data_IF_235242366195
#
_entry.id   IF_235242366195
#
_cell.length_a   1.000
_cell.length_b   1.000
_cell.length_c   1.000
_cell.angle_alpha   90.00
_cell.angle_beta   90.00
_cell.angle_gamma   90.00
#
_symmetry.space_group_name_H-M   'P 1'
#
loop_
_entity.id
_entity.type
_entity.pdbx_description
1 polymer ?
#
# COMPACT_ATOMS: atom_id res chain seq x y z
N UNK A 1 2.28 -1.01 -22.84
CA UNK A 1 3.11 -1.65 -24.04
C UNK A 1 4.45 -2.20 -23.92
N UNK A 2 5.09 -2.54 -23.05
CA UNK A 2 6.74 -3.41 -23.09
C UNK A 2 6.64 -4.60 -23.12
N UNK A 3 5.34 -5.10 -22.07
CA UNK A 3 5.26 -6.38 -22.69
C UNK A 3 4.53 -7.51 -23.54
N UNK A 4 4.27 -6.52 -24.35
CA UNK A 4 3.40 -7.47 -25.79
C UNK A 4 4.94 -7.67 -27.13
N UNK A 5 6.00 -6.84 -26.42
CA UNK A 5 7.59 -7.05 -27.43
C UNK A 5 7.78 -8.22 -27.33
N UNK A 6 7.84 -8.78 -25.62
CA UNK A 6 8.40 -9.74 -25.24
C UNK A 6 8.17 -11.11 -25.89
N UNK A 7 6.41 -11.30 -26.19
CA UNK A 7 5.74 -12.53 -26.39
C UNK A 7 6.14 -12.42 -27.83
N UNK A 8 5.72 -11.49 -28.84
CA UNK A 8 6.21 -11.40 -30.31
C UNK A 8 7.76 -11.91 -30.24
N UNK A 9 8.81 -11.94 -29.51
CA UNK A 9 10.07 -12.09 -29.38
C UNK A 9 10.62 -13.42 -29.30
N UNK A 10 9.31 -14.03 -28.54
CA UNK A 10 9.86 -15.24 -28.08
C UNK A 10 9.94 -16.22 -29.15
N UNK A 11 9.80 -16.19 -30.66
CA UNK A 11 10.06 -17.50 -31.06
C UNK A 11 11.09 -17.17 -31.72
N UNK A 12 11.63 -16.08 -32.24
CA UNK A 12 12.61 -15.47 -32.82
C UNK A 12 13.92 -16.41 -31.67
N UNK A 13 13.54 -15.91 -29.99
CA UNK A 13 14.87 -16.48 -29.30
C UNK A 13 14.83 -17.96 -29.17
N UNK A 14 13.31 -18.59 -29.08
CA UNK A 14 13.34 -19.90 -28.99
C UNK A 14 14.18 -20.71 -30.10
N UNK A 15 14.03 -19.96 -31.78
CA UNK A 15 15.13 -20.43 -32.47
C UNK A 15 16.85 -20.24 -32.40
N UNK A 16 16.77 -19.76 -31.41
CA UNK A 16 18.29 -19.13 -31.41
C UNK A 16 19.00 -19.79 -29.95
N UNK A 17 17.75 -20.21 -29.43
CA UNK A 17 18.50 -20.98 -27.98
C UNK A 17 18.30 -22.53 -28.29
N UNK A 18 17.55 -22.30 -29.50
CA UNK A 18 17.64 -24.24 -30.14
C UNK A 18 19.04 -24.19 -31.30
N UNK A 19 19.78 -22.74 -31.85
CA UNK A 19 20.99 -23.23 -32.67
C UNK A 19 21.75 -23.27 -31.54
N UNK A 20 21.94 -22.64 -30.08
CA UNK A 20 22.72 -22.92 -29.00
C UNK A 20 23.08 -23.81 -28.35
N UNK A 21 22.19 -25.28 -28.75
CA UNK A 21 22.24 -26.07 -27.67
C UNK A 21 21.53 -26.03 -26.31
N UNK A 22 21.01 -25.13 -25.68
CA UNK A 22 20.15 -24.73 -24.63
C UNK A 22 19.63 -26.15 -24.24
N UNK A 23 19.91 -26.47 -23.37
CA UNK A 23 19.36 -27.73 -22.43
C UNK A 23 17.86 -27.60 -21.95
N UNK A 24 16.90 -28.74 -22.40
CA UNK A 24 15.45 -28.84 -22.29
C UNK A 24 15.25 -27.77 -20.78
N UNK A 25 15.98 -28.21 -19.52
CA UNK A 25 15.81 -27.68 -18.20
C UNK A 25 16.07 -25.97 -18.12
N UNK A 26 17.16 -25.70 -19.13
CA UNK A 26 16.83 -24.23 -19.32
C UNK A 26 16.19 -23.38 -19.53
N UNK A 27 15.48 -23.60 -20.74
CA UNK A 27 14.53 -23.19 -21.26
C UNK A 27 13.25 -23.53 -20.53
N UNK A 28 12.72 -24.72 -19.65
CA UNK A 28 11.91 -24.28 -18.67
C UNK A 28 12.16 -23.23 -17.60
N UNK A 29 13.72 -23.12 -16.97
CA UNK A 29 13.87 -22.40 -15.70
C UNK A 29 13.42 -21.06 -16.78
N UNK A 30 13.73 -20.37 -17.80
CA UNK A 30 13.81 -19.23 -18.14
C UNK A 30 12.20 -18.89 -18.41
N UNK A 31 11.75 -19.96 -18.86
CA UNK A 31 9.97 -19.83 -19.22
C UNK A 31 8.83 -19.48 -17.75
N UNK A 32 9.67 -20.56 -17.11
CA UNK A 32 9.06 -19.94 -15.73
C UNK A 32 9.15 -18.93 -14.86
N UNK A 33 10.33 -18.24 -15.20
CA UNK A 33 10.87 -17.19 -14.51
C UNK A 33 10.14 -15.67 -15.38
N UNK A 34 10.36 -15.79 -16.64
CA UNK A 34 9.02 -14.87 -17.29
C UNK A 34 8.20 -15.10 -16.72
N UNK A 35 7.38 -16.22 -16.83
CA UNK A 35 5.61 -16.31 -16.74
C UNK A 35 5.41 -15.73 -15.50
N UNK A 36 6.08 -16.59 -14.18
CA UNK A 36 6.15 -15.64 -12.93
C UNK A 36 5.91 -14.44 -12.92
N UNK A 37 7.33 -13.69 -13.19
CA UNK A 37 7.15 -12.39 -13.49
C UNK A 37 5.75 -11.52 -14.51
N UNK A 38 5.55 -12.07 -15.22
CA UNK A 38 4.21 -11.88 -16.08
C UNK A 38 3.17 -11.64 -15.83
N UNK A 39 2.81 -12.69 -14.71
CA UNK A 39 1.56 -12.69 -13.79
C UNK A 39 1.67 -11.76 -12.46
N UNK A 40 2.87 -12.31 -11.83
CA UNK A 40 2.59 -11.74 -10.18
C UNK A 40 2.82 -10.12 -10.68
N UNK A 41 3.56 -9.50 -11.61
CA UNK A 41 3.85 -8.23 -11.42
C UNK A 41 2.57 -7.33 -11.41
N UNK A 42 1.64 -8.11 -12.69
CA UNK A 42 0.62 -7.44 -13.19
C UNK A 42 -0.46 -6.96 -11.70
N UNK A 43 -0.47 -8.50 -11.27
CA UNK A 43 -1.24 -8.78 -9.97
C UNK A 43 -0.77 -7.61 -8.34
N UNK A 44 0.48 -7.76 -8.06
CA UNK A 44 0.99 -7.17 -7.37
C UNK A 44 0.78 -5.67 -7.14
N UNK A 45 1.16 -5.26 -8.81
CA UNK A 45 0.89 -3.65 -9.12
C UNK A 45 -0.92 -3.34 -8.64
N UNK A 46 -1.85 -4.21 -9.77
CA UNK A 46 -2.89 -4.12 -8.93
C UNK A 46 -3.44 -4.37 -7.84
N UNK A 47 -2.82 -4.73 -6.55
CA UNK A 47 -3.06 -5.13 -5.10
C UNK A 47 -2.94 -3.54 -4.66
N UNK A 48 -1.70 -2.99 -5.04
CA UNK A 48 -1.23 -2.44 -4.57
C UNK A 48 -1.73 -0.34 -4.95
N UNK A 49 -2.36 -0.60 -6.38
CA UNK A 49 -2.79 0.95 -6.99
C UNK A 49 -4.13 1.28 -6.76
N UNK A 50 -4.66 -0.02 -6.45
CA UNK A 50 -6.40 0.30 -5.95
C UNK A 50 -6.69 0.73 -5.01
N UNK A 51 -5.67 0.82 -3.80
CA UNK A 51 -5.58 1.58 -2.79
C UNK A 51 -5.21 3.16 -2.58
N UNK A 52 -4.66 3.13 -3.95
CA UNK A 52 -3.38 4.37 -4.32
C UNK A 52 -4.26 5.16 -4.38
N UNK A 53 -4.34 6.68 -3.46
CA UNK A 53 -5.33 7.87 -3.78
C UNK A 53 -4.01 8.79 -4.44
N UNK A 54 -4.83 9.47 -5.58
CA UNK A 54 -4.51 10.22 -6.90
C UNK A 54 -4.91 11.71 -6.70
N UNK A 55 -6.07 12.05 -5.79
CA UNK A 55 -6.67 12.90 -5.90
C UNK A 55 -7.20 13.38 -4.41
N UNK A 56 -7.52 14.03 -4.37
CA UNK A 56 -8.73 14.35 -2.85
C UNK A 56 -9.15 15.41 -2.98
N UNK A 57 -10.20 15.79 -3.08
CA UNK A 57 -10.65 17.43 -3.34
C UNK A 57 -12.11 17.41 -2.44
N UNK A 58 -11.98 18.72 -1.83
CA UNK A 58 -12.70 19.13 -0.60
C UNK A 58 -14.08 19.92 -0.90
N UNK A 59 -15.19 19.32 -0.98
CA UNK A 59 -16.56 20.11 -1.44
C UNK A 59 -17.32 20.66 -0.14
N UNK A 60 -16.75 21.97 0.15
CA UNK A 60 -17.16 22.84 1.00
C UNK A 60 -19.13 22.87 0.97
N UNK A 61 -19.89 22.78 0.31
CA UNK A 61 -21.39 22.13 0.24
C UNK A 61 -21.75 21.42 1.20
N UNK A 62 -21.03 19.79 0.95
CA UNK A 62 -21.52 18.86 1.85
C UNK A 62 -20.26 18.31 2.84
N UNK A 63 -19.26 19.50 3.22
CA UNK A 63 -18.46 18.83 3.92
C UNK A 63 -17.96 17.21 3.88
N UNK A 64 -17.51 17.17 3.12
CA UNK A 64 -17.20 15.87 2.64
C UNK A 64 -15.94 15.86 2.07
N UNK A 65 -15.29 14.87 1.74
CA UNK A 65 -13.75 14.70 1.02
C UNK A 65 -14.58 13.74 -0.25
N UNK A 66 -13.81 14.00 -1.42
CA UNK A 66 -13.51 12.68 -2.28
C UNK A 66 -12.66 12.53 -2.92
N UNK A 67 -12.09 11.21 -2.70
CA UNK A 67 -10.78 10.65 -2.72
C UNK A 67 -10.93 9.95 -4.34
N UNK A 68 -10.11 10.42 -5.72
CA UNK A 68 -10.36 9.67 -6.59
C UNK A 68 -9.22 8.69 -6.24
N UNK A 69 -9.50 7.41 -7.03
CA UNK A 69 -8.35 6.45 -6.68
C UNK A 69 -8.86 5.57 -8.60
N UNK A 70 -7.88 4.78 -8.89
CA UNK A 70 -7.86 4.17 -10.24
C UNK A 70 -8.18 2.54 -10.06
N UNK A 71 -8.82 2.27 -10.98
CA UNK A 71 -9.05 0.68 -11.24
C UNK A 71 -7.87 0.22 -12.06
N UNK A 72 -8.38 -1.17 -12.58
CA UNK A 72 -7.08 -1.82 -13.60
C UNK A 72 -7.21 -1.44 -15.11
N UNK A 73 -7.99 -0.78 -15.30
CA UNK A 73 -8.39 -0.27 -16.94
C UNK A 73 -8.24 1.22 -16.77
N UNK A 74 -7.51 1.57 -15.37
CA UNK A 74 -7.62 3.26 -15.58
C UNK A 74 -8.64 4.01 -15.37
N UNK A 75 -9.80 3.42 -14.92
CA UNK A 75 -11.09 3.68 -14.94
C UNK A 75 -11.27 4.21 -13.59
N UNK A 76 -11.27 5.78 -13.07
CA UNK A 76 -11.81 6.48 -12.22
C UNK A 76 -12.86 5.97 -11.12
N UNK A 77 -12.45 6.03 -9.99
CA UNK A 77 -13.29 5.37 -8.95
C UNK A 77 -13.27 6.44 -7.71
N UNK A 78 -14.19 7.18 -7.45
CA UNK A 78 -14.19 8.06 -6.68
C UNK A 78 -15.18 7.55 -5.09
N UNK A 79 -14.37 7.73 -4.03
CA UNK A 79 -14.86 7.43 -2.73
C UNK A 79 -15.04 8.89 -1.90
N UNK A 80 -16.75 9.14 -1.37
CA UNK A 80 -16.79 10.00 -0.51
C UNK A 80 -16.96 9.56 1.15
N UNK A 81 -16.32 10.53 2.01
CA UNK A 81 -16.10 10.33 3.18
C UNK A 81 -16.12 11.59 4.11
N UNK A 82 -16.75 11.27 5.18
CA UNK A 82 -16.30 12.87 5.72
C UNK A 82 -15.36 12.96 6.92
N UNK A 83 -14.80 13.70 7.41
CA UNK A 83 -13.84 13.96 8.65
C UNK A 83 -13.90 12.82 9.25
N UNK A 84 -14.87 12.66 9.72
CA UNK A 84 -14.73 11.83 11.08
C UNK A 84 -14.87 10.10 10.81
N UNK A 85 -14.94 10.13 9.20
CA UNK A 85 -14.88 8.87 9.02
C UNK A 85 -13.75 7.79 8.50
N UNK A 86 -12.73 8.99 8.50
CA UNK A 86 -11.16 8.89 8.07
C UNK A 86 -10.42 7.48 9.51
N UNK A 87 -10.67 6.86 9.45
CA UNK A 87 -9.44 6.44 10.53
C UNK A 87 -8.13 6.18 10.61
N UNK A 88 -7.03 6.73 11.14
CA UNK A 88 -5.54 6.28 10.72
C UNK A 88 -5.29 5.36 12.02
N UNK A 89 -5.20 4.32 11.67
CA UNK A 89 -4.32 2.81 12.30
C UNK A 89 -3.53 2.99 13.35
N UNK A 90 -3.30 2.47 14.08
CA UNK A 90 -2.17 2.68 15.35
C UNK A 90 -0.41 2.36 14.88
N UNK A 91 -0.79 1.16 13.65
CA UNK A 91 -0.26 1.01 12.75
C UNK A 91 -0.11 1.12 11.47
N UNK A 92 0.21 1.95 10.68
CA UNK A 92 0.45 2.36 9.56
C UNK A 92 1.08 0.88 8.66
N UNK A 93 -0.04 0.29 7.25
CA UNK A 93 0.64 -0.59 6.54
C UNK A 93 1.11 -0.23 5.24
N UNK A 94 2.00 -0.82 5.22
CA UNK A 94 3.07 -0.32 3.73
C UNK A 94 2.37 0.09 2.49
N UNK A 95 0.69 0.23 2.59
CA UNK A 95 0.02 0.39 1.53
C UNK A 95 -1.28 1.23 1.96
N UNK A 96 -0.87 1.23 3.04
CA UNK A 96 -2.41 1.78 4.30
C UNK A 96 -1.62 3.25 4.99
N UNK A 97 -2.70 4.00 4.82
CA UNK A 97 -2.44 5.47 5.76
C UNK A 97 -3.64 5.74 6.23
N UNK A 98 -4.97 5.16 5.87
CA UNK A 98 -5.96 5.70 6.75
C UNK A 98 -7.65 4.70 6.08
N UNK A 99 -7.84 3.97 7.12
CA UNK A 99 -9.42 3.40 6.77
C UNK A 99 -10.49 4.01 7.13
N UNK A 100 -10.78 4.40 5.65
CA UNK A 100 -12.57 5.18 5.37
C UNK A 100 -13.74 3.52 5.04
N UNK A 101 -14.60 3.94 5.74
CA UNK A 101 -15.40 2.98 5.71
C UNK A 101 -14.79 1.65 5.78
N UNK A 102 -14.39 1.13 6.36
CA UNK A 102 -13.66 -0.80 6.19
C UNK A 102 -12.67 -0.51 4.90
N UNK A 103 -12.66 0.26 4.21
CA UNK A 103 -11.75 0.65 3.01
C UNK A 103 -10.23 1.56 3.56
N UNK A 104 -9.11 0.41 2.72
CA UNK A 104 -8.04 0.78 3.45
C UNK A 104 -7.46 1.79 2.26
N UNK A 105 -6.86 2.80 3.06
CA UNK A 105 -6.48 4.24 1.61
C UNK A 105 -5.18 4.13 1.59
N UNK A 106 -4.36 4.59 0.81
CA UNK A 106 -3.30 4.76 0.84
C UNK A 106 -3.28 6.44 0.21
N UNK A 107 -3.09 7.63 1.45
CA UNK A 107 -3.09 8.98 1.30
C UNK A 107 -1.45 9.56 1.50
N UNK A 108 -1.29 10.13 -0.14
CA UNK A 108 -0.08 11.22 0.33
C UNK A 108 -0.41 12.18 0.04
N UNK A 109 0.35 13.05 0.97
CA UNK A 109 0.53 14.44 1.18
C UNK A 109 0.69 15.37 -0.51
N UNK A 110 1.08 14.66 -1.46
CA UNK A 110 1.42 15.64 -2.90
C UNK A 110 -0.21 15.67 -3.77
N UNK A 111 -0.88 14.55 -3.76
CA UNK A 111 -2.23 14.83 -3.83
C UNK A 111 -3.66 15.12 -3.37
N UNK A 112 -2.91 16.35 -2.30
CA UNK A 112 -4.11 17.12 -1.83
C UNK A 112 -3.56 18.86 -2.20
N UNK A 113 -4.50 19.30 -2.91
CA UNK A 113 -4.78 21.02 -3.24
C UNK A 113 -3.97 21.74 -1.71
N UNK A 114 -4.25 21.41 -0.80
CA UNK A 114 -3.85 22.09 0.25
C UNK A 114 -3.61 20.97 1.59
N UNK A 115 -3.15 21.33 2.31
CA UNK A 115 -1.88 20.48 3.18
C UNK A 115 -2.62 20.24 4.29
N UNK A 116 -3.70 21.38 4.50
CA UNK A 116 -4.60 21.74 6.16
C UNK A 116 -5.45 20.49 5.95
N UNK A 117 -6.18 20.18 4.33
CA UNK A 117 -7.05 19.02 4.42
C UNK A 117 -6.42 17.64 4.67
N UNK A 118 -5.38 17.87 4.11
CA UNK A 118 -4.50 16.11 4.71
C UNK A 118 -4.11 16.30 6.12
N UNK A 119 -4.18 17.58 7.25
CA UNK A 119 -3.78 17.35 8.66
C UNK A 119 -4.70 17.70 9.42
N UNK A 120 -5.71 17.66 8.63
CA UNK A 120 -7.51 17.27 9.32
C UNK A 120 -7.54 16.23 8.82
N UNK A 121 -7.66 15.44 8.16
CA UNK A 121 -7.92 13.72 8.04
C UNK A 121 -6.82 13.05 8.10
N UNK A 122 -5.87 13.31 8.90
CA UNK A 122 -4.97 12.39 9.57
C UNK A 122 -4.94 12.83 10.74
N UNK A 123 -5.91 13.89 11.45
CA UNK A 123 -5.82 14.00 13.02
C UNK A 123 -4.72 14.93 13.79
N UNK A 124 -4.39 15.26 12.63
CA UNK A 124 -2.25 16.34 13.35
C UNK A 124 -3.27 17.17 13.73
N UNK A 125 -4.20 17.86 13.47
CA UNK A 125 -4.88 19.42 14.36
C UNK A 125 -5.37 19.13 15.61
N UNK A 126 -5.79 17.79 15.91
CA UNK A 126 -6.27 17.42 17.21
C UNK A 126 -5.33 17.30 18.61
N UNK A 127 -5.28 17.94 19.55
CA UNK A 127 -4.27 18.38 20.90
C UNK A 127 -3.65 16.73 20.53
N UNK A 128 -2.81 16.20 21.08
CA UNK A 128 -2.00 15.13 21.45
C UNK A 128 -2.53 14.61 23.08
N UNK A 129 -2.77 13.50 22.88
CA UNK A 129 -3.32 12.94 24.26
C UNK A 129 -2.25 12.11 24.59
N UNK A 130 -0.99 12.62 24.85
CA UNK A 130 0.19 12.43 25.62
C UNK A 130 0.15 11.30 26.97
N UNK A 131 -0.70 10.11 26.34
CA UNK A 131 -0.73 8.87 27.65
C UNK A 131 0.79 8.26 27.76
N UNK A 132 1.75 9.42 28.12
CA UNK A 132 2.87 8.64 28.90
C UNK A 132 2.40 7.48 29.24
N UNK A 133 2.97 5.99 29.12
CA UNK A 133 2.83 4.76 29.87
C UNK A 133 3.86 5.24 31.28
N UNK A 134 3.39 5.35 32.05
CA UNK A 134 4.35 5.43 33.29
C UNK A 134 5.11 4.02 33.18
N UNK A 135 6.37 3.87 33.22
CA UNK A 135 6.64 2.39 33.46
C UNK A 135 6.46 1.96 35.21
N UNK A 136 5.84 1.53 35.03
CA UNK A 136 6.00 0.49 36.82
C UNK A 136 7.59 0.41 37.08
N UNK A 137 7.78 1.37 37.86
CA UNK A 137 9.23 0.65 38.19
C UNK A 137 8.73 -0.49 39.42
N UNK A 138 9.01 -1.63 38.87
CA UNK A 138 9.21 -2.67 40.27
C UNK A 138 10.07 -2.20 41.31
N UNK A 139 9.02 -2.57 42.60
CA UNK A 139 9.74 -2.06 43.47
C UNK A 139 10.99 -3.02 43.77
N UNK A 140 11.75 -3.26 44.40
CA UNK A 140 12.85 -3.80 44.67
C UNK A 140 12.48 -5.40 45.27
N UNK A 141 12.86 -6.45 45.39
CA UNK A 141 12.39 -7.73 45.96
C UNK A 141 13.41 -7.35 47.08
N UNK A 142 12.94 -7.25 48.55
CA UNK A 142 13.37 -6.86 49.24
C UNK A 142 13.83 -8.38 50.13
N UNK A 143 14.65 -9.08 49.82
CA UNK A 143 15.30 -10.59 50.66
C UNK A 143 15.11 -10.34 51.67
N UNK A 144 14.64 -10.83 52.62
CA UNK A 144 14.36 -11.56 53.98
C UNK A 144 15.40 -12.71 54.25
N UNK A 145 15.82 -12.65 55.25
CA UNK A 145 17.33 -13.47 55.80
C UNK A 145 16.39 -14.72 56.22
N UNK A 146 15.97 -15.63 55.66
CA UNK A 146 15.68 -17.16 56.36
C UNK A 146 16.29 -17.35 57.53
N UNK A 147 15.91 -17.23 58.49
CA UNK A 147 16.72 -17.88 59.97
C UNK A 147 15.98 -19.12 60.60
N UNK A 148 16.43 -20.30 60.70
CA UNK A 148 16.72 -21.27 61.07
C UNK A 148 15.64 -22.45 60.97
#
# INVERSE_FOLDING_TARGET
MTSMVGVLAQPAILERANELGATTGAIIGVCSLVGFFTFVTPFLLHWVTKKYVTSVVYNISTNSYTATTYSLFAKEKTLDFRPGEAIVPSVPGMFTTVTVNGTPLFLDARFFEDLAHYKKIMGYDRPMDFKLKQGTISPMDHIEPKKE
#
